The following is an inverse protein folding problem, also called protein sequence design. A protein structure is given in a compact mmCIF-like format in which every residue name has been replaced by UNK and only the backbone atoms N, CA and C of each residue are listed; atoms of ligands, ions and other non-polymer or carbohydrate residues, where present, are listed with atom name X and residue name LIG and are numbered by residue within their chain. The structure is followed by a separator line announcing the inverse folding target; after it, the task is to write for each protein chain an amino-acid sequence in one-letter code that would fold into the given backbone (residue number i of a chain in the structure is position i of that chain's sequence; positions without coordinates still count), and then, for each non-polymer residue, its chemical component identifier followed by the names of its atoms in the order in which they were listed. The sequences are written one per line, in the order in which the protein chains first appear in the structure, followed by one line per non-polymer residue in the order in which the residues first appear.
data_IF_308662889534
#
_entry.id   IF_308662889534
#
_cell.length_a   1.000
_cell.length_b   1.000
_cell.length_c   1.000
_cell.angle_alpha   90.00
_cell.angle_beta   90.00
_cell.angle_gamma   90.00
#
_symmetry.space_group_name_H-M   'P 1'
#
loop_
_entity.id
_entity.type
_entity.pdbx_description
1 polymer ?
#
# COMPACT_ATOMS: atom_id res chain seq x y z
N UNK A 1 5.36 7.41 -9.12
CA UNK A 1 3.74 8.12 -9.00
C UNK A 1 3.98 8.80 -7.63
N UNK A 2 3.71 9.98 -8.19
CA UNK A 2 3.17 10.93 -6.89
C UNK A 2 1.74 10.68 -6.05
N UNK A 3 1.55 10.99 -4.81
CA UNK A 3 0.64 11.27 -3.80
C UNK A 3 -0.62 11.95 -4.95
N UNK A 4 -0.35 12.59 -5.22
CA UNK A 4 -1.11 13.81 -6.03
C UNK A 4 -1.69 12.78 -7.44
N UNK A 5 -0.89 12.21 -7.96
CA UNK A 5 -1.41 12.03 -9.37
C UNK A 5 -1.91 10.44 -8.64
N UNK A 6 -1.61 9.70 -7.45
CA UNK A 6 -2.40 8.80 -7.74
C UNK A 6 -3.72 8.65 -7.35
N UNK A 7 -3.83 9.76 -6.26
CA UNK A 7 -5.34 9.87 -6.02
C UNK A 7 -6.09 10.58 -6.85
N UNK A 8 -5.77 11.40 -7.81
CA UNK A 8 -6.43 11.88 -9.48
C UNK A 8 -6.61 10.94 -10.21
N UNK A 9 -6.06 9.55 -10.49
CA UNK A 9 -6.32 9.13 -11.18
C UNK A 9 -7.28 7.84 -10.38
N UNK A 10 -7.57 7.97 -9.11
CA UNK A 10 -8.33 7.21 -8.70
C UNK A 10 -9.94 7.77 -8.46
N UNK A 11 -9.66 9.18 -8.27
CA UNK A 11 -10.63 10.22 -8.45
C UNK A 11 -11.46 9.98 -10.03
N UNK A 12 -10.75 9.92 -11.24
CA UNK A 12 -11.45 9.59 -12.37
C UNK A 12 -11.92 8.66 -12.53
N UNK A 13 -11.41 7.32 -12.09
CA UNK A 13 -11.67 5.74 -12.44
C UNK A 13 -13.12 5.78 -11.45
N UNK A 14 -13.33 6.42 -10.33
CA UNK A 14 -15.00 6.77 -9.58
C UNK A 14 -15.68 7.37 -10.53
N UNK A 15 -15.11 8.60 -11.25
CA UNK A 15 -15.71 10.03 -11.62
C UNK A 15 -16.88 8.78 -12.89
N UNK A 16 -15.67 8.03 -13.95
CA UNK A 16 -16.10 6.77 -15.06
C UNK A 16 -17.13 6.31 -14.33
N UNK A 17 -16.62 5.25 -13.16
CA UNK A 17 -17.84 4.77 -12.88
C UNK A 17 -19.46 5.53 -12.29
N UNK A 18 -19.51 6.53 -11.90
CA UNK A 18 -20.43 7.40 -11.36
C UNK A 18 -21.28 8.00 -12.74
N UNK A 19 -20.71 8.04 -13.93
CA UNK A 19 -21.40 8.77 -15.16
C UNK A 19 -21.66 7.16 -15.85
N UNK A 20 -21.71 6.34 -15.44
CA UNK A 20 -21.78 5.01 -15.93
C UNK A 20 -20.88 4.72 -16.82
N UNK A 21 -19.44 5.26 -17.20
CA UNK A 21 -19.08 4.57 -18.77
C UNK A 21 -17.99 3.86 -18.03
N UNK A 22 -18.23 3.07 -16.68
CA UNK A 22 -17.00 1.97 -16.36
C UNK A 22 -17.82 1.10 -15.63
N UNK A 23 -17.69 -0.05 -16.11
CA UNK A 23 -18.26 -1.46 -14.71
C UNK A 23 -17.14 -0.90 -13.42
N UNK A 24 -18.09 -1.62 -12.31
CA UNK A 24 -17.47 -1.71 -10.99
C UNK A 24 -16.36 -2.35 -11.19
N UNK A 25 -16.19 -3.91 -11.43
CA UNK A 25 -14.87 -4.24 -11.76
C UNK A 25 -14.12 -3.70 -12.31
N UNK A 26 -13.95 -2.90 -13.82
CA UNK A 26 -13.17 -2.65 -14.18
C UNK A 26 -12.41 -1.23 -13.37
N UNK A 27 -13.08 -0.52 -12.95
CA UNK A 27 -13.04 0.94 -11.64
C UNK A 27 -11.75 -0.21 -10.76
N UNK A 28 -12.43 -1.25 -10.26
CA UNK A 28 -11.81 -1.89 -8.99
C UNK A 28 -10.22 -2.15 -9.31
N UNK A 29 -10.61 -2.75 -10.50
CA UNK A 29 -9.06 -3.20 -11.48
C UNK A 29 -8.19 -2.25 -11.74
N UNK A 30 -8.50 -0.81 -11.79
CA UNK A 30 -8.39 0.40 -12.15
C UNK A 30 -7.49 1.10 -10.83
N UNK A 31 -8.18 1.02 -10.26
CA UNK A 31 -7.84 1.77 -8.54
C UNK A 31 -6.83 0.33 -8.07
N UNK A 32 -7.12 -0.75 -7.83
CA UNK A 32 -5.90 -1.72 -7.54
C UNK A 32 -4.80 -1.46 -8.65
N UNK A 33 -4.65 -1.45 -9.46
CA UNK A 33 -3.05 -1.16 -10.70
C UNK A 33 -2.96 0.24 -9.91
N UNK A 34 -3.54 1.21 -9.84
CA UNK A 34 -2.84 2.76 -9.12
C UNK A 34 -2.43 2.35 -7.88
N UNK A 35 -2.70 1.47 -7.18
CA UNK A 35 -2.11 1.30 -5.70
C UNK A 35 -1.00 0.70 -5.57
N UNK A 36 -0.98 -0.37 -6.81
CA UNK A 36 0.22 -1.18 -6.92
C UNK A 36 1.39 -0.65 -7.18
N UNK A 37 0.94 0.63 -8.68
CA UNK A 37 1.95 1.36 -8.94
C UNK A 37 2.90 2.29 -8.31
N UNK A 38 1.85 3.23 -7.44
CA UNK A 38 1.80 3.98 -6.09
C UNK A 38 2.80 3.24 -5.40
N UNK A 39 2.84 2.41 -4.73
CA UNK A 39 3.69 1.39 -3.70
C UNK A 39 4.65 0.96 -3.93
N UNK A 40 4.67 0.73 -5.63
CA UNK A 40 6.44 0.16 -6.10
C UNK A 40 7.28 2.04 -6.22
N UNK A 41 6.19 2.81 -7.08
CA UNK A 41 7.20 3.87 -7.54
C UNK A 41 7.29 4.96 -5.69
N UNK A 42 6.96 4.38 -4.96
CA UNK A 42 6.79 5.07 -3.61
C UNK A 42 8.24 5.85 -3.04
N UNK A 43 8.78 7.04 -4.23
CA UNK A 43 10.11 6.84 -3.33
C UNK A 43 9.41 8.62 -2.71
N UNK A 44 8.98 8.05 -1.87
CA UNK A 44 8.85 9.32 0.09
C UNK A 44 10.57 9.80 0.23
N UNK A 45 11.31 10.64 0.20
CA UNK A 45 12.80 10.98 0.37
C UNK A 45 13.44 10.28 2.14
N UNK A 46 12.41 10.05 2.81
CA UNK A 46 12.99 9.23 4.34
C UNK A 46 12.10 8.19 4.62
N UNK A 47 11.19 7.50 3.07
CA UNK A 47 10.68 6.49 3.89
C UNK A 47 10.15 5.41 2.65
N UNK A 48 10.50 4.19 3.21
CA UNK A 48 9.97 2.87 2.36
C UNK A 48 8.82 2.07 2.69
N UNK A 49 8.73 1.39 1.93
CA UNK A 49 7.75 0.36 1.75
C UNK A 49 8.64 -1.04 2.51
N UNK A 50 7.53 -1.42 3.48
CA UNK A 50 8.75 -2.52 4.26
C UNK A 50 7.53 -3.90 4.36
N UNK A 51 7.96 -5.12 4.32
CA UNK A 51 7.01 -6.22 3.88
C UNK A 51 7.53 -7.21 5.21
N UNK A 52 6.48 -7.35 6.27
CA UNK A 52 6.90 -7.71 7.25
C UNK A 52 6.70 -9.66 7.02
N UNK A 53 7.51 -10.16 8.01
CA UNK A 53 7.66 -11.66 8.17
C UNK A 53 7.16 -12.17 9.60
N UNK A 54 6.41 -12.97 10.04
CA UNK A 54 6.34 -13.37 11.07
C UNK A 54 5.39 -14.54 11.27
N UNK A 55 4.04 -14.13 11.96
CA UNK A 55 3.28 -15.32 11.83
C UNK A 55 2.11 -15.36 10.83
N UNK A 56 0.95 -16.19 10.86
CA UNK A 56 0.43 -16.04 9.74
C UNK A 56 -0.78 -14.57 9.59
N UNK A 57 -0.82 -13.84 11.11
CA UNK A 57 -1.29 -12.42 10.93
C UNK A 57 -0.34 -11.39 10.42
N UNK A 58 0.72 -11.97 10.56
CA UNK A 58 2.11 -10.77 10.16
C UNK A 58 2.33 -10.94 8.79
N UNK A 59 2.47 -12.31 8.47
CA UNK A 59 3.28 -12.59 7.07
C UNK A 59 2.60 -12.17 5.92
N UNK A 60 3.28 -11.48 4.88
CA UNK A 60 2.87 -10.14 3.94
C UNK A 60 2.43 -9.07 3.97
N UNK A 61 2.30 -8.57 5.46
CA UNK A 61 1.83 -7.51 5.77
C UNK A 61 3.10 -6.45 5.01
N UNK A 62 2.62 -4.95 4.29
CA UNK A 62 3.41 -4.17 4.00
C UNK A 62 3.09 -2.69 4.40
N UNK A 63 4.01 -2.21 5.24
CA UNK A 63 3.71 -0.99 5.92
C UNK A 63 5.06 0.33 5.19
N UNK A 64 4.78 1.26 5.40
CA UNK A 64 5.69 2.36 5.11
C UNK A 64 5.85 2.71 6.25
N UNK A 65 6.89 2.91 6.59
CA UNK A 65 8.64 3.34 7.34
C UNK A 65 9.34 4.08 7.26
N UNK A 66 9.56 4.83 8.27
CA UNK A 66 11.23 5.42 7.92
C UNK A 66 12.41 4.90 8.69
N UNK A 67 12.48 3.77 9.40
CA UNK A 67 13.29 2.62 9.56
C UNK A 67 12.72 1.06 9.68
N UNK A 68 13.64 0.40 9.52
CA UNK A 68 12.85 -1.02 9.84
C UNK A 68 12.26 -1.49 11.02
N UNK A 69 13.06 -0.33 12.15
CA UNK A 69 12.24 -0.87 13.42
C UNK A 69 10.86 0.18 14.15
N UNK A 70 10.69 1.09 12.65
CA UNK A 70 9.35 1.99 12.93
C UNK A 70 8.58 0.96 12.04
N UNK A 71 8.78 0.23 10.90
CA UNK A 71 8.26 -0.85 10.29
C UNK A 71 7.62 -1.73 11.08
N UNK A 72 8.40 -2.44 12.01
CA UNK A 72 8.07 -3.32 12.91
C UNK A 72 6.87 -3.34 14.30
N UNK A 73 7.26 -1.76 14.60
CA UNK A 73 6.29 -0.94 15.64
C UNK A 73 5.00 -0.63 14.71
N UNK A 74 4.62 -0.57 13.72
CA UNK A 74 3.25 -0.03 12.53
C UNK A 74 2.98 -1.47 12.50
N UNK A 75 3.60 -2.76 12.01
CA UNK A 75 3.22 -3.65 12.09
C UNK A 75 2.44 -4.51 13.33
N UNK A 76 2.90 -4.16 14.44
CA UNK A 76 2.58 -4.51 15.86
C UNK A 76 1.06 -3.93 15.98
N UNK A 77 1.63 -2.97 15.62
CA UNK A 77 -0.19 -2.13 16.12
C UNK A 77 -1.04 -2.20 15.19
N UNK A 78 -0.94 -2.37 13.69
CA UNK A 78 -1.94 -2.82 12.73
C UNK A 78 -2.90 -4.48 12.90
N UNK A 79 -1.76 -4.91 13.45
CA UNK A 79 -1.68 -6.74 13.42
C UNK A 79 -2.16 -6.96 15.22
N UNK A 80 -2.45 -5.59 15.91
CA UNK A 80 -3.16 -6.76 16.84
C UNK A 80 -2.09 -7.58 18.04
N UNK A 81 -0.39 -7.77 18.29
CA UNK A 81 -0.33 -8.69 18.67
C UNK A 81 0.53 -9.22 17.74
N UNK A 82 0.19 -9.54 16.94
CA UNK A 82 1.65 -10.42 16.16
C UNK A 82 2.79 -10.55 16.18
N UNK A 83 3.35 -11.61 16.10
CA UNK A 83 4.74 -11.84 16.19
C UNK A 83 5.15 -11.10 14.88
N UNK A 84 6.65 -10.19 15.06
CA UNK A 84 7.11 -9.95 14.14
C UNK A 84 8.64 -10.58 14.05
N UNK A 85 9.21 -11.29 13.28
CA UNK A 85 9.90 -12.47 13.10
C UNK A 85 11.41 -11.28 12.35
N UNK A 86 10.89 -10.47 10.99
CA UNK A 86 11.81 -9.54 10.20
C UNK A 86 10.70 -8.72 9.57
N UNK A 87 11.84 -7.80 9.28
CA UNK A 87 10.83 -6.92 7.69
C UNK A 87 11.98 -6.34 6.53
N UNK A 88 11.74 -6.60 5.36
CA UNK A 88 11.84 -6.68 4.46
C UNK A 88 12.18 -5.34 3.80
N UNK A 89 12.95 -4.59 3.27
CA UNK A 89 12.91 -3.03 2.29
C UNK A 89 11.82 -3.82 0.83
N UNK A 90 11.08 -3.03 0.35
CA UNK A 90 10.95 -3.55 -0.88
C UNK A 90 11.61 -2.44 -1.85
N UNK A 91 12.02 -2.51 -2.38
CA UNK A 91 12.99 -1.76 -3.33
C UNK A 91 12.02 -1.76 -4.60
#
# INVERSE_FOLDING_TARGET
MDRISALRNVEDALSDFEAGEATLDATEERVRSVLRSYATDFDARERFAYRAHGDDRVEGVVVVATSPGKARERVRDLVDGGRVDSVERLD
#
